data_IF_651671846501
#
_entry.id   IF_651671846501
#
_cell.length_a   1.000
_cell.length_b   1.000
_cell.length_c   1.000
_cell.angle_alpha   90.00
_cell.angle_beta   90.00
_cell.angle_gamma   90.00
#
_symmetry.space_group_name_H-M   'P 1'
#
loop_
_entity.id
_entity.type
_entity.pdbx_description
1 polymer ?
#
# COMPACT_ATOMS: atom_id res chain seq x y z
N UNK A 1 0.69 -4.49 14.24
CA UNK A 1 1.32 -3.24 14.01
C UNK A 1 0.91 -2.18 13.27
N UNK A 2 -0.28 -1.36 13.28
CA UNK A 2 -0.52 -0.60 11.86
C UNK A 2 0.64 -0.14 11.26
N UNK A 3 0.55 -0.06 9.33
CA UNK A 3 1.49 0.16 8.94
C UNK A 3 0.72 1.44 7.46
N UNK A 4 1.46 2.07 7.25
CA UNK A 4 0.65 3.49 6.18
C UNK A 4 1.44 3.07 5.01
N UNK A 5 0.80 3.09 3.91
CA UNK A 5 1.65 2.53 2.71
C UNK A 5 0.71 3.89 1.67
N UNK A 6 1.45 4.29 1.27
CA UNK A 6 1.21 5.58 0.56
C UNK A 6 1.21 5.21 -0.97
N UNK A 7 0.51 5.58 -1.73
CA UNK A 7 0.57 5.12 -3.26
C UNK A 7 -0.16 6.31 -3.93
N UNK A 8 0.19 5.84 -5.67
CA UNK A 8 -0.70 6.94 -6.65
C UNK A 8 -1.50 6.01 -7.04
N UNK A 9 -2.83 6.43 -7.45
CA UNK A 9 -3.81 5.73 -8.50
C UNK A 9 -3.43 6.36 -9.21
N UNK A 10 -3.19 5.33 -10.59
CA UNK A 10 -3.18 6.05 -11.98
C UNK A 10 -4.38 6.34 -12.07
N UNK A 11 -5.43 5.37 -11.94
CA UNK A 11 -6.43 5.84 -12.61
C UNK A 11 -7.32 7.16 -12.42
N UNK A 12 -7.40 7.23 -11.70
CA UNK A 12 -7.75 9.12 -11.24
C UNK A 12 -6.53 9.96 -11.19
N UNK A 13 -5.34 9.86 -11.11
CA UNK A 13 -4.26 10.34 -10.66
C UNK A 13 -4.58 11.25 -9.52
N UNK A 14 -4.67 10.55 -8.54
CA UNK A 14 -4.64 10.80 -7.15
C UNK A 14 -3.56 9.86 -6.48
N UNK A 15 -3.04 10.64 -5.33
CA UNK A 15 -2.33 10.03 -4.57
C UNK A 15 -3.42 9.70 -3.10
N UNK A 16 -3.08 8.43 -2.70
CA UNK A 16 -4.12 7.61 -1.52
C UNK A 16 -2.81 7.04 -0.57
N UNK A 17 -3.47 6.55 0.73
CA UNK A 17 -3.17 5.65 1.52
C UNK A 17 -3.70 4.41 2.16
N UNK A 18 -3.47 3.49 2.41
CA UNK A 18 -4.17 2.28 2.65
C UNK A 18 -3.23 2.04 4.06
N UNK A 19 -4.12 1.69 5.10
CA UNK A 19 -3.80 0.91 6.57
C UNK A 19 -3.65 -0.45 6.68
N UNK A 20 -2.45 -0.99 7.04
CA UNK A 20 -2.52 -2.59 6.90
C UNK A 20 -2.01 -2.94 8.27
N UNK A 21 -2.75 -3.86 8.67
CA UNK A 21 -2.11 -4.62 10.33
C UNK A 21 -1.18 -5.41 9.73
N UNK A 22 -0.13 -5.93 10.26
CA UNK A 22 0.90 -6.73 10.07
C UNK A 22 2.06 -6.56 11.40
N UNK A 23 2.86 -8.08 11.63
CA UNK A 23 3.64 -7.96 12.65
C UNK A 23 5.18 -7.24 11.90
N UNK A 24 5.69 -7.46 11.02
CA UNK A 24 6.78 -6.45 10.12
C UNK A 24 6.07 -5.92 8.69
N UNK A 25 7.39 -5.49 8.30
CA UNK A 25 7.38 -4.39 7.19
C UNK A 25 7.20 -5.31 5.87
N UNK A 26 8.16 -6.27 5.87
CA UNK A 26 7.66 -7.38 5.17
C UNK A 26 6.05 -7.82 4.93
N UNK A 27 5.61 -8.48 5.78
CA UNK A 27 4.02 -9.00 5.88
C UNK A 27 3.27 -7.80 5.30
N UNK A 28 4.08 -6.51 5.80
CA UNK A 28 2.79 -5.64 5.27
C UNK A 28 2.88 -5.18 4.08
N UNK A 29 3.81 -5.36 3.39
CA UNK A 29 4.47 -5.11 2.04
C UNK A 29 3.38 -6.03 1.24
N UNK A 30 3.28 -7.26 1.49
CA UNK A 30 2.61 -8.20 0.80
C UNK A 30 1.59 -8.11 0.73
N UNK A 31 0.56 -7.81 1.94
CA UNK A 31 -0.41 -7.66 2.36
C UNK A 31 -0.99 -6.04 1.36
N UNK A 32 -0.10 -5.13 1.37
CA UNK A 32 -0.92 -3.62 0.40
C UNK A 32 -0.89 -4.25 -1.00
N UNK A 33 0.59 -5.34 -1.49
CA UNK A 33 0.28 -5.13 -2.84
C UNK A 33 -0.84 -6.08 -3.16
N UNK A 34 -1.56 -7.16 -2.23
CA UNK A 34 -2.60 -8.11 -2.65
C UNK A 34 -3.77 -7.34 -2.36
N UNK A 35 -3.61 -5.99 -1.54
CA UNK A 35 -4.99 -4.99 -1.82
C UNK A 35 -5.28 -3.96 -2.78
N UNK A 36 -3.91 -3.44 -3.51
CA UNK A 36 -3.24 -2.56 -4.39
C UNK A 36 -3.89 -3.66 -5.86
N UNK A 37 -3.86 -5.05 -5.71
CA UNK A 37 -4.58 -5.57 -6.52
C UNK A 37 -5.51 -5.57 -6.90
N UNK A 38 -6.38 -6.03 -5.99
CA UNK A 38 -7.99 -5.51 -5.98
C UNK A 38 -8.12 -4.09 -6.66
N UNK A 39 -7.43 -3.31 -6.40
CA UNK A 39 -7.52 -1.84 -6.81
C UNK A 39 -7.01 -2.27 -8.72
N UNK A 40 -6.62 -3.16 -8.81
CA UNK A 40 -5.92 -2.82 -10.28
C UNK A 40 -4.79 -2.25 -10.10
N UNK A 41 -3.44 -1.81 -9.28
CA UNK A 41 -2.56 -0.78 -9.03
C UNK A 41 -1.38 -1.80 -8.67
N UNK A 42 -0.86 -1.51 -9.80
CA UNK A 42 1.13 -2.28 -9.80
C UNK A 42 1.45 -2.02 -8.66
N UNK A 43 2.11 -2.76 -7.80
CA UNK A 43 3.05 -2.73 -6.80
C UNK A 43 4.37 -1.19 -7.00
N UNK A 44 4.20 -1.26 -8.30
CA UNK A 44 4.84 0.16 -8.48
C UNK A 44 4.85 1.57 -8.30
N UNK A 45 3.29 1.97 -8.31
CA UNK A 45 2.41 2.95 -7.74
C UNK A 45 3.18 3.45 -6.17
N UNK A 46 3.18 2.13 -5.37
CA UNK A 46 3.65 2.87 -3.93
C UNK A 46 4.61 3.45 -3.45
N UNK A 47 4.52 4.33 -2.92
CA UNK A 47 5.66 5.70 -3.10
C UNK A 47 6.04 5.39 -1.47
N UNK A 48 5.62 4.91 -0.82
CA UNK A 48 6.36 4.59 0.64
C UNK A 48 5.65 4.21 1.72
N UNK A 49 6.27 3.31 2.18
CA UNK A 49 5.17 2.52 3.41
C UNK A 49 6.04 2.65 5.29
N UNK A 50 5.29 3.41 5.80
CA UNK A 50 5.58 3.91 7.15
C UNK A 50 4.99 2.71 8.36
N UNK A 51 5.61 2.82 9.26
CA UNK A 51 5.20 1.76 10.55
C UNK A 51 4.41 3.15 11.37
N UNK A 52 3.12 3.27 11.80
CA UNK A 52 1.82 4.05 11.94
C UNK A 52 2.46 4.27 14.09
#
# INVERSE_FOLDING_TARGET
>A
MLWIVDYIDPNNETSDCLVIEADCRESAYGKAIEELKILKIPKRYILKMEEF
#
